data_IF_209187560729
#
_entry.id   IF_209187560729
#
_cell.length_a   1.000
_cell.length_b   1.000
_cell.length_c   1.000
_cell.angle_alpha   90.00
_cell.angle_beta   90.00
_cell.angle_gamma   90.00
#
_symmetry.space_group_name_H-M   'P 1'
#
loop_
_entity.id
_entity.type
_entity.pdbx_description
1 polymer ?
#
# COMPACT_ATOMS: atom_id res chain seq x y z
N UNK A 1 -4.34 -2.26 15.00
CA UNK A 1 -4.82 -1.09 14.38
C UNK A 1 -5.60 -1.34 13.80
N UNK A 2 -6.13 0.41 13.08
CA UNK A 2 -7.43 0.16 12.93
C UNK A 2 -7.03 0.06 11.30
N UNK A 3 -7.84 -0.30 10.48
CA UNK A 3 -7.99 -1.28 9.24
C UNK A 3 -8.94 -0.79 8.12
N UNK A 4 -7.97 0.33 7.07
CA UNK A 4 -8.73 0.37 5.94
C UNK A 4 -8.80 -0.19 4.64
N UNK A 5 -9.98 -1.18 3.98
CA UNK A 5 -10.10 -1.96 3.03
C UNK A 5 -10.24 -1.11 1.88
N UNK A 6 -9.30 -1.29 1.21
CA UNK A 6 -8.92 -0.55 -0.23
C UNK A 6 -9.63 -1.05 -1.14
N UNK A 7 -10.52 -0.66 -2.46
CA UNK A 7 -11.05 -1.39 -3.25
C UNK A 7 -10.31 -2.09 -4.62
N UNK A 8 -9.51 -0.78 -5.00
CA UNK A 8 -8.71 -1.00 -6.28
C UNK A 8 -7.33 -0.54 -6.17
N UNK A 9 -6.67 -0.11 -5.10
CA UNK A 9 -5.37 0.18 -4.62
C UNK A 9 -4.49 -0.64 -3.68
N UNK A 10 -3.43 -1.21 -4.19
CA UNK A 10 -2.54 -1.76 -2.53
C UNK A 10 -1.46 -0.80 -2.98
N UNK A 11 -1.66 0.01 -1.63
CA UNK A 11 -0.16 0.94 -1.36
C UNK A 11 0.80 0.20 -0.80
N UNK A 12 2.21 0.06 -1.58
CA UNK A 12 3.31 -0.23 -1.24
C UNK A 12 3.89 0.50 -0.03
N UNK A 13 5.20 -0.43 0.77
CA UNK A 13 6.02 0.71 1.71
C UNK A 13 6.56 1.76 0.84
N UNK A 14 6.78 3.21 1.21
CA UNK A 14 7.87 3.95 0.71
C UNK A 14 6.74 4.51 -0.01
N UNK A 15 5.10 4.05 -0.41
CA UNK A 15 4.52 5.10 -1.36
C UNK A 15 3.73 6.00 -0.45
N UNK A 16 3.56 7.52 -1.26
CA UNK A 16 2.84 8.56 -0.55
C UNK A 16 2.04 8.83 -1.92
N UNK A 17 0.56 8.47 -1.48
CA UNK A 17 -0.73 8.56 -2.35
C UNK A 17 -1.84 9.22 -1.50
N UNK A 18 -3.05 9.73 -2.53
CA UNK A 18 -3.83 10.40 -1.66
C UNK A 18 -4.81 9.24 -2.05
N UNK A 19 -5.54 8.78 -0.51
CA UNK A 19 -7.29 7.94 -0.78
C UNK A 19 -8.16 8.94 -0.58
N UNK A 20 -9.45 8.08 -1.08
CA UNK A 20 -10.73 9.16 -0.97
C UNK A 20 -11.67 7.84 -0.46
N UNK A 21 -11.55 8.09 0.66
CA UNK A 21 -12.68 7.33 1.86
C UNK A 21 -13.86 8.18 2.07
N UNK A 22 -14.52 7.27 2.22
CA UNK A 22 -16.37 7.37 2.20
C UNK A 22 -17.30 6.42 2.84
N UNK A 23 -16.20 5.08 3.25
CA UNK A 23 -17.24 4.39 3.78
C UNK A 23 -17.17 4.50 5.21
N UNK A 24 -18.76 4.50 6.40
CA UNK A 24 -18.54 4.62 7.42
C UNK A 24 -17.88 4.46 8.30
N UNK A 25 -17.65 2.71 8.18
CA UNK A 25 -16.41 1.75 8.80
C UNK A 25 -14.98 2.42 8.60
N UNK A 26 -14.72 2.87 7.38
CA UNK A 26 -13.26 3.37 7.01
C UNK A 26 -13.41 4.55 7.58
N UNK A 27 -13.60 5.38 7.62
CA UNK A 27 -14.02 6.90 8.52
C UNK A 27 -13.85 6.89 9.67
N UNK A 28 -14.43 5.85 10.47
CA UNK A 28 -14.50 5.92 11.67
C UNK A 28 -12.77 5.38 11.77
N UNK A 29 -12.07 4.16 11.46
CA UNK A 29 -11.09 4.11 11.60
C UNK A 29 -10.10 4.91 11.25
N UNK A 30 -10.07 6.04 10.52
CA UNK A 30 -9.35 6.94 10.21
C UNK A 30 -9.71 7.88 11.66
N UNK A 31 -10.55 8.09 12.18
CA UNK A 31 -10.86 9.17 12.89
C UNK A 31 -9.70 8.45 14.57
N UNK A 32 -10.71 6.63 14.27
CA UNK A 32 -9.80 6.49 15.36
C UNK A 32 -8.52 6.44 15.57
N UNK A 33 -7.65 6.38 14.67
CA UNK A 33 -5.93 6.31 14.38
C UNK A 33 -5.37 7.71 14.64
N UNK A 34 -6.45 8.50 14.08
CA UNK A 34 -6.06 10.09 13.96
C UNK A 34 -6.36 11.09 15.71
N UNK A 35 -7.01 9.79 16.80
CA UNK A 35 -7.41 10.57 18.08
C UNK A 35 -6.26 10.10 18.66
N UNK A 36 -5.31 8.99 18.16
CA UNK A 36 -4.55 8.35 19.68
C UNK A 36 -3.13 8.48 18.69
N UNK A 37 -3.03 9.41 16.85
CA UNK A 37 -1.73 9.38 16.32
C UNK A 37 -1.07 8.49 16.18
N UNK A 38 -1.90 7.27 15.95
CA UNK A 38 -1.72 5.88 15.52
C UNK A 38 -1.48 5.68 14.08
N UNK A 39 -0.63 4.41 13.30
CA UNK A 39 -1.05 4.46 12.09
C UNK A 39 -2.17 3.39 11.59
N UNK A 40 -2.35 3.59 10.54
CA UNK A 40 -3.62 2.81 9.73
C UNK A 40 -3.02 1.56 8.90
N UNK A 41 -3.44 0.30 8.70
CA UNK A 41 -3.21 -0.39 8.24
C UNK A 41 -4.13 -0.91 6.65
N UNK A 42 -3.55 -0.56 5.92
CA UNK A 42 -4.01 -0.69 4.98
C UNK A 42 -3.87 -2.00 3.97
N UNK A 43 -5.55 -2.12 3.75
CA UNK A 43 -5.57 -4.00 3.34
C UNK A 43 -6.57 -4.12 2.22
N UNK A 44 -5.79 -4.44 0.76
CA UNK A 44 -6.66 -4.89 -0.44
C UNK A 44 -7.73 -5.56 -0.33
N UNK A 45 -8.98 -5.13 -0.65
CA UNK A 45 -10.03 -6.29 -1.31
C UNK A 45 -9.80 -7.50 -1.67
N UNK A 46 -10.17 -8.71 -2.02
CA UNK A 46 -9.70 -9.57 -2.76
C UNK A 46 -10.78 -9.34 -4.42
N UNK A 47 -12.03 -8.98 -3.50
CA UNK A 47 -13.19 -8.57 -4.89
C UNK A 47 -13.14 -7.12 -4.47
N UNK A 48 -12.86 -6.01 -5.53
CA UNK A 48 -12.93 -4.46 -5.70
C UNK A 48 -14.61 -4.46 -5.66
N UNK A 49 -15.56 -5.45 -6.16
CA UNK A 49 -17.06 -5.14 -6.43
C UNK A 49 -17.61 -5.29 -4.84
N UNK A 50 -17.28 -5.98 -3.93
CA UNK A 50 -18.01 -5.92 -2.62
C UNK A 50 -18.12 -4.43 -1.97
N UNK A 51 -19.14 -3.87 -1.72
CA UNK A 51 -19.45 -2.65 -1.63
C UNK A 51 -19.44 -2.99 0.09
N UNK A 52 -19.52 -3.94 1.08
CA UNK A 52 -19.36 -3.82 2.83
C UNK A 52 -18.82 -5.42 2.63
N UNK A 53 -17.50 -4.90 2.59
CA UNK A 53 -16.68 -6.67 2.91
C UNK A 53 -16.56 -6.50 4.27
N UNK A 54 -16.64 -8.07 4.73
CA UNK A 54 -15.77 -8.67 5.95
C UNK A 54 -14.75 -9.00 5.80
N UNK A 55 -14.28 -9.42 6.88
CA UNK A 55 -12.98 -9.30 7.31
C UNK A 55 -12.84 -10.59 6.43
N UNK A 56 -13.53 -11.90 5.93
CA UNK A 56 -12.91 -12.91 4.58
C UNK A 56 -12.70 -12.25 3.46
N UNK A 57 -13.38 -11.19 3.30
CA UNK A 57 -12.63 -10.61 2.04
C UNK A 57 -11.90 -9.82 1.76
N UNK A 58 -10.82 -9.55 2.82
CA UNK A 58 -9.79 -9.03 2.89
C UNK A 58 -8.35 -9.95 2.17
N UNK A 59 -7.33 -9.10 1.95
CA UNK A 59 -6.22 -9.91 1.49
C UNK A 59 -5.42 -9.95 3.14
N UNK A 60 -4.46 -10.99 3.31
CA UNK A 60 -3.57 -11.23 4.31
C UNK A 60 -2.17 -10.22 4.82
N UNK A 61 -1.89 -9.94 3.75
CA UNK A 61 -0.62 -8.91 3.65
C UNK A 61 -1.11 -7.67 2.90
N UNK A 62 -0.78 -6.44 3.84
CA UNK A 62 -0.77 -5.27 3.54
C UNK A 62 -0.08 -4.25 3.98
N UNK A 63 -0.69 -3.26 3.85
CA UNK A 63 1.02 -1.78 4.43
C UNK A 63 0.33 -1.38 5.84
N UNK A 64 1.39 -1.34 6.56
CA UNK A 64 1.36 0.13 7.33
C UNK A 64 1.44 1.51 7.03
N UNK A 65 0.58 2.14 7.15
CA UNK A 65 0.57 3.74 7.15
C UNK A 65 0.70 4.57 8.11
N UNK A 66 1.16 5.90 7.43
CA UNK A 66 1.17 6.94 8.47
C UNK A 66 0.37 8.21 7.88
N UNK A 67 -1.01 8.59 8.40
CA UNK A 67 -1.41 9.64 7.71
C UNK A 67 -1.22 10.63 8.04
N UNK A 68 -0.80 11.32 6.97
CA UNK A 68 -0.05 12.55 6.74
C UNK A 68 -0.56 14.07 6.76
N UNK A 69 -2.15 14.02 5.56
CA UNK A 69 -2.71 15.13 6.02
C UNK A 69 -4.60 14.68 5.64
N UNK A 70 -5.37 15.20 6.10
CA UNK A 70 -7.15 14.49 6.22
C UNK A 70 -7.53 16.10 6.01
N UNK A 71 -8.23 15.59 4.97
CA UNK A 71 -9.48 16.69 4.17
C UNK A 71 -10.87 16.62 4.65
N UNK A 72 -11.93 17.07 5.22
CA UNK A 72 -13.13 16.39 4.96
C UNK A 72 -13.87 16.93 3.73
N UNK A 73 -13.95 16.57 2.93
CA UNK A 73 -14.76 17.16 1.55
C UNK A 73 -16.28 17.37 2.31
N UNK A 74 -17.40 18.30 0.63
CA UNK A 74 -18.13 18.91 1.34
C UNK A 74 -19.27 17.56 1.22
N UNK A 75 -19.10 16.54 0.25
CA UNK A 75 -19.84 15.86 -0.05
C UNK A 75 -19.60 14.18 1.15
N UNK A 76 -19.66 14.43 2.10
CA UNK A 76 -19.06 13.91 3.41
C UNK A 76 -17.58 12.61 2.98
N UNK A 77 -17.05 12.92 1.82
CA UNK A 77 -15.75 11.63 1.59
C UNK A 77 -14.94 12.99 2.45
N UNK A 78 -13.66 11.47 2.91
CA UNK A 78 -12.56 12.38 3.40
C UNK A 78 -11.23 11.75 2.29
N UNK A 79 -10.78 12.85 1.94
CA UNK A 79 -9.44 12.60 1.05
C UNK A 79 -8.36 12.40 2.00
N UNK A 80 -7.57 11.91 2.05
CA UNK A 80 -6.53 11.51 3.06
C UNK A 80 -5.26 11.00 2.16
N UNK A 81 -3.86 11.77 2.49
CA UNK A 81 -2.89 11.32 2.02
C UNK A 81 -2.27 10.42 3.53
N UNK A 82 -1.61 9.39 2.52
CA UNK A 82 -1.13 8.74 3.33
C UNK A 82 0.46 7.69 2.99
N UNK A 83 1.36 8.09 3.86
CA UNK A 83 2.24 7.35 3.41
C UNK A 83 2.73 5.72 4.02
N UNK A 84 2.96 4.88 3.06
CA UNK A 84 3.53 3.15 3.26
C UNK A 84 4.73 3.34 3.80
N UNK A 85 4.64 2.99 5.56
CA UNK A 85 6.15 2.35 6.32
C UNK A 85 6.79 1.32 5.70
N UNK A 86 5.78 0.05 5.86
CA UNK A 86 6.20 -1.22 6.20
C UNK A 86 5.38 -2.38 5.56
N UNK A 87 5.60 -3.28 5.53
CA UNK A 87 4.42 -4.21 5.44
C UNK A 87 4.17 -5.03 6.29
N UNK A 88 3.07 -5.75 6.47
CA UNK A 88 2.60 -6.71 7.63
C UNK A 88 1.66 -7.71 7.40
N UNK A 89 1.56 -8.64 7.70
CA UNK A 89 0.87 -9.68 7.96
C UNK A 89 -0.34 -9.51 8.95
N UNK A 90 -1.67 -9.91 8.48
CA UNK A 90 -2.65 -9.86 9.36
C UNK A 90 -2.63 -11.51 10.17
N UNK A 91 -2.25 -11.07 11.68
CA UNK A 91 -3.23 -12.50 12.63
C UNK A 91 -4.53 -12.64 12.73
N UNK A 92 -5.01 -11.40 13.27
CA UNK A 92 -6.79 -11.62 13.71
C UNK A 92 -7.03 -10.20 12.77
N UNK A 93 -8.32 -10.33 12.63
CA UNK A 93 -9.25 -8.93 12.26
C UNK A 93 -10.46 -9.40 12.79
N UNK A 94 -11.35 -8.45 13.65
CA UNK A 94 -11.91 -8.21 14.42
C UNK A 94 -13.10 -6.43 14.39
N UNK A 95 -13.92 -7.11 13.88
CA UNK A 95 -15.23 -6.13 13.72
C UNK A 95 -15.77 -5.63 15.01
N UNK A 96 -14.94 -4.07 15.27
CA UNK A 96 -15.64 -3.71 16.86
C UNK A 96 -15.82 -2.15 16.66
N UNK A 97 -16.68 -1.56 17.24
CA UNK A 97 -16.88 -0.03 17.41
C UNK A 97 -17.19 0.61 15.71
N UNK A 98 -18.43 -0.63 15.25
CA UNK A 98 -18.23 -0.18 13.50
C UNK A 98 -17.07 -0.07 13.29
N UNK A 99 -15.87 -0.33 12.84
CA UNK A 99 -14.97 -0.28 12.54
C UNK A 99 -13.81 -1.68 12.69
N UNK A 100 -12.86 -2.19 11.33
CA UNK A 100 -12.10 -2.94 11.56
C UNK A 100 -11.02 -2.84 12.22
N UNK A 101 -10.89 -3.49 13.27
CA UNK A 101 -9.17 -3.97 14.22
C UNK A 101 -8.23 -4.95 13.76
N UNK A 102 -7.44 -4.84 13.30
CA UNK A 102 -5.97 -5.73 12.77
C UNK A 102 -5.27 -5.79 13.54
N UNK A 103 -4.97 -7.16 14.10
CA UNK A 103 -3.41 -7.86 14.61
C UNK A 103 -2.42 -7.82 13.87
N UNK A 104 -1.56 -7.28 13.84
CA UNK A 104 -0.51 -7.06 12.38
C UNK A 104 0.89 -7.53 13.27
N UNK A 105 1.61 -8.82 12.53
CA UNK A 105 2.86 -8.71 12.78
C UNK A 105 3.47 -8.08 11.68
N UNK A 106 4.84 -7.66 11.50
CA UNK A 106 5.55 -7.20 10.81
C UNK A 106 6.36 -8.12 9.65
N UNK A 107 6.15 -7.76 8.61
CA UNK A 107 6.71 -8.95 7.90
C UNK A 107 7.83 -8.83 7.62
N UNK A 108 9.55 -9.47 7.82
CA UNK A 108 11.32 -8.80 8.09
C UNK A 108 11.58 -9.07 6.08
N UNK A 109 11.66 -7.99 5.61
CA UNK A 109 12.17 -8.49 4.60
C UNK A 109 13.76 -8.68 4.63
N UNK A 110 14.09 -10.11 4.25
CA UNK A 110 15.63 -10.42 4.53
C UNK A 110 16.45 -9.61 3.20
N UNK A 111 17.39 -8.97 3.35
CA UNK A 111 18.63 -8.79 2.40
C UNK A 111 19.53 -9.39 2.68
N UNK A 112 19.25 -10.52 1.63
CA UNK A 112 20.90 -11.14 1.93
C UNK A 112 22.06 -10.64 0.79
N UNK A 113 22.51 -9.31 1.27
CA UNK A 113 23.53 -8.37 1.17
C UNK A 113 24.53 -8.98 0.04
N UNK A 114 24.90 -10.14 0.11
CA UNK A 114 25.99 -10.88 -0.64
C UNK A 114 25.54 -11.69 -1.75
N UNK A 115 24.28 -11.62 -1.95
CA UNK A 115 23.74 -13.22 -3.29
C UNK A 115 24.25 -12.39 -4.65
N UNK A 116 25.06 -13.16 -5.42
CA UNK A 116 25.12 -13.03 -6.76
C UNK A 116 24.00 -13.00 -7.58
N UNK A 117 23.54 -14.07 -7.11
CA UNK A 117 21.69 -14.13 -8.03
C UNK A 117 21.06 -12.97 -7.87
N UNK A 118 21.20 -12.04 -6.49
CA UNK A 118 19.97 -11.45 -6.29
C UNK A 118 20.93 -10.32 -7.62
N UNK A 119 21.91 -9.78 -7.30
CA UNK A 119 22.24 -8.66 -8.39
C UNK A 119 22.21 -9.33 -9.62
N UNK A 120 22.10 -10.35 -10.32
CA UNK A 120 21.89 -10.09 -11.83
C UNK A 120 20.13 -10.49 -12.05
N UNK A 121 18.94 -11.01 -10.89
CA UNK A 121 17.58 -10.55 -10.89
C UNK A 121 17.49 -9.12 -10.73
N UNK A 122 17.91 -8.29 -10.21
CA UNK A 122 18.05 -6.59 -9.86
C UNK A 122 18.61 -6.36 -11.72
N UNK A 123 19.93 -6.63 -12.23
CA UNK A 123 19.82 -6.02 -13.47
C UNK A 123 18.69 -6.68 -14.55
N UNK A 124 18.36 -7.98 -14.51
CA UNK A 124 16.98 -8.20 -15.43
C UNK A 124 15.67 -7.78 -14.63
N UNK A 125 15.85 -7.15 -13.75
CA UNK A 125 14.77 -6.50 -13.68
C UNK A 125 14.34 -5.16 -13.86
N UNK A 126 15.58 -4.31 -13.81
CA UNK A 126 15.60 -3.02 -14.20
C UNK A 126 15.79 -2.94 -15.92
N UNK A 127 16.46 -3.68 -16.55
CA UNK A 127 16.38 -3.79 -18.13
C UNK A 127 14.87 -4.17 -18.52
N UNK A 128 13.85 -5.25 -18.33
CA UNK A 128 12.14 -5.37 -18.74
C UNK A 128 11.86 -3.93 -17.83
N UNK A 129 12.04 -3.71 -16.64
CA UNK A 129 11.04 -2.76 -16.96
C UNK A 129 11.52 -1.02 -17.35
N UNK A 130 12.62 -0.86 -17.68
CA UNK A 130 12.92 0.05 -18.65
C UNK A 130 12.43 -0.05 -20.00
N UNK A 131 12.19 -1.33 -20.32
CA UNK A 131 11.35 -1.78 -21.69
C UNK A 131 9.95 -1.99 -21.63
N UNK A 132 9.29 -2.00 -20.48
CA UNK A 132 8.33 -1.88 -20.24
C UNK A 132 7.62 -0.30 -20.04
N UNK A 133 8.54 0.49 -19.63
CA UNK A 133 8.45 2.02 -19.53
C UNK A 133 8.34 2.73 -20.48
N UNK A 134 8.93 2.13 -21.81
CA UNK A 134 9.09 3.06 -23.01
C UNK A 134 8.49 2.30 -23.47
N UNK A 135 7.42 1.57 -23.90
CA UNK A 135 6.30 1.07 -24.17
C UNK A 135 4.98 1.59 -23.42
N UNK A 136 5.06 2.22 -22.14
CA UNK A 136 3.72 2.49 -21.64
C UNK A 136 4.15 3.79 -21.05
N UNK A 137 3.58 5.13 -22.55
CA UNK A 137 3.41 6.79 -22.31
C UNK A 137 2.70 6.89 -20.97
N UNK A 138 2.16 6.07 -19.97
CA UNK A 138 1.82 6.84 -18.73
C UNK A 138 2.92 6.76 -17.72
N UNK A 139 3.72 6.07 -18.34
CA UNK A 139 5.15 5.99 -16.70
C UNK A 139 6.31 7.31 -17.52
N UNK A 140 6.14 8.69 -16.75
CA UNK A 140 7.44 9.18 -16.93
C UNK A 140 9.13 9.04 -16.88
N UNK A 141 9.97 9.39 -17.86
CA UNK A 141 11.12 9.37 -18.10
C UNK A 141 11.75 9.14 -16.62
N UNK A 142 11.38 10.15 -16.11
CA UNK A 142 12.19 10.80 -14.44
C UNK A 142 11.61 9.54 -13.63
N UNK A 143 10.60 8.67 -13.62
CA UNK A 143 10.48 7.41 -12.77
C UNK A 143 11.33 6.53 -13.04
N UNK A 144 11.98 6.58 -14.29
CA UNK A 144 13.03 5.45 -14.69
C UNK A 144 14.47 5.39 -14.18
N UNK A 145 14.79 6.88 -13.99
CA UNK A 145 15.59 7.89 -13.78
C UNK A 145 16.00 7.36 -12.09
N UNK A 146 14.30 7.89 -11.33
CA UNK A 146 14.15 7.50 -9.62
C UNK A 146 14.50 6.29 -9.23
N UNK A 147 13.90 4.66 -10.35
CA UNK A 147 14.13 3.85 -10.78
C UNK A 147 15.55 3.13 -10.38
N UNK A 148 16.23 3.65 -11.69
CA UNK A 148 17.62 3.16 -11.17
C UNK A 148 18.41 3.73 -10.19
N UNK A 149 18.08 4.38 -9.32
CA UNK A 149 18.87 4.89 -8.59
C UNK A 149 18.85 4.67 -6.65
N UNK A 150 17.89 3.37 -6.88
CA UNK A 150 17.29 2.88 -5.61
C UNK A 150 18.38 1.60 -5.81
N UNK A 151 18.96 1.60 -4.35
CA UNK A 151 20.03 0.80 -3.84
C UNK A 151 19.62 -0.42 -3.20
N UNK A 152 18.46 -0.31 -2.27
CA UNK A 152 17.45 -1.20 -1.31
C UNK A 152 16.61 -1.94 -2.29
N UNK A 153 16.79 -3.44 -2.40
CA UNK A 153 15.99 -4.24 -3.36
C UNK A 153 14.51 -4.15 -3.28
N UNK A 154 14.26 -4.10 -1.66
CA UNK A 154 12.75 -4.35 -1.58
C UNK A 154 12.27 -3.27 -1.98
N UNK A 155 12.73 -2.07 -1.35
CA UNK A 155 12.03 -0.41 -2.56
C UNK A 155 12.39 -0.63 -3.21
N UNK A 156 13.29 -1.32 -4.64
CA UNK A 156 13.48 -0.97 -5.70
C UNK A 156 11.92 -2.00 -6.22
N UNK A 157 11.50 -3.14 -5.61
CA UNK A 157 10.64 -3.67 -5.98
C UNK A 157 9.42 -3.32 -5.81
N UNK A 158 9.20 -2.54 -5.26
CA UNK A 158 7.91 -1.99 -4.43
C UNK A 158 7.57 -0.95 -4.95
N UNK A 159 9.06 -0.10 -5.70
CA UNK A 159 8.65 1.21 -6.68
C UNK A 159 8.33 0.75 -7.97
N UNK A 160 8.52 -0.18 -8.41
CA UNK A 160 8.46 -0.78 -9.54
C UNK A 160 6.39 -1.38 -9.47
N UNK A 161 6.60 -2.13 -8.72
CA UNK A 161 5.17 -2.52 -8.36
C UNK A 161 3.69 -1.66 -8.16
N UNK A 162 3.98 -0.61 -8.09
CA UNK A 162 3.51 0.64 -7.66
C UNK A 162 3.35 1.60 -9.00
N UNK A 163 4.02 1.38 -10.08
CA UNK A 163 3.96 1.59 -11.50
C UNK A 163 3.66 0.46 -12.55
N UNK A 164 3.32 -0.11 -11.90
CA UNK A 164 3.00 -1.90 -12.79
C UNK A 164 1.45 -0.99 -13.08
N UNK A 165 1.07 -1.64 -14.25
CA UNK A 165 -1.04 -1.46 -14.03
C UNK A 165 -1.40 -2.63 -14.21
N UNK A 166 -1.76 -3.58 -13.23
CA UNK A 166 -2.05 -5.03 -12.62
C UNK A 166 -3.45 -4.55 -12.59
N UNK A 167 -4.21 -5.24 -12.80
CA UNK A 167 -5.66 -5.52 -12.26
C UNK A 167 -4.98 -6.33 -10.65
N UNK A 168 -6.15 -5.94 -9.86
CA UNK A 168 -6.40 -6.91 -8.67
C UNK A 168 -7.75 -7.63 -8.88
#
# INVERSE_FOLDING_TARGET
LATLPLRDVVVYPHMVLPLFVGRPKSIAALEAAMANDDPVFLLAQIDPNTEDPTASDLHRTGTVAQVLQVLKLPDGTVKVLVEGIRRGRVLTIEESGGLFLSHVEAVNEYADADNSDIEAIRRTLLTQFDQYAKLNKKIPAEIINTINGIDDNSRLVDTIAAHLQLKL
#
